data_IF_741941686679
#
_entry.id   IF_741941686679
#
_cell.length_a   1.000
_cell.length_b   1.000
_cell.length_c   1.000
_cell.angle_alpha   90.00
_cell.angle_beta   90.00
_cell.angle_gamma   90.00
#
_symmetry.space_group_name_H-M   'P 1'
#
loop_
_entity.id
_entity.type
_entity.pdbx_description
1 polymer ?
#
# COMPACT_ATOMS: atom_id res chain seq x y z
N UNK A 1 25.11 -6.34 -38.42
CA UNK A 1 25.48 -5.29 -37.52
C UNK A 1 24.68 -4.17 -37.55
N UNK A 2 23.07 -4.31 -37.09
CA UNK A 2 22.41 -3.13 -37.15
C UNK A 2 23.40 -1.82 -36.77
N UNK A 3 23.15 -0.64 -37.44
CA UNK A 3 24.03 0.58 -37.24
C UNK A 3 23.43 1.31 -35.77
N UNK A 4 24.42 1.83 -35.07
CA UNK A 4 24.11 2.06 -33.64
C UNK A 4 23.53 3.40 -33.98
N UNK A 5 22.15 3.95 -33.19
CA UNK A 5 21.31 4.88 -33.61
C UNK A 5 22.71 6.28 -33.10
N UNK A 6 22.56 6.99 -33.94
CA UNK A 6 23.32 8.57 -33.50
C UNK A 6 23.09 9.11 -32.62
N UNK A 7 24.52 9.65 -31.97
CA UNK A 7 24.01 10.69 -30.49
C UNK A 7 24.30 12.07 -31.16
N UNK A 8 22.48 12.18 -30.91
CA UNK A 8 22.15 13.83 -31.24
C UNK A 8 22.73 14.71 -30.16
N UNK A 9 23.54 15.49 -29.87
CA UNK A 9 24.05 16.62 -29.36
C UNK A 9 23.29 17.61 -29.07
N UNK A 10 21.55 17.32 -28.58
CA UNK A 10 20.60 18.24 -27.86
C UNK A 10 20.45 17.85 -27.04
N UNK A 11 21.02 18.86 -25.63
CA UNK A 11 20.20 18.97 -24.76
C UNK A 11 19.12 18.32 -24.49
N UNK A 12 17.97 17.68 -23.70
CA UNK A 12 16.71 17.78 -23.46
C UNK A 12 15.99 18.75 -22.84
N UNK A 13 15.25 19.73 -23.35
CA UNK A 13 14.34 20.95 -22.86
C UNK A 13 13.71 20.64 -21.52
N UNK A 14 14.09 19.36 -21.11
CA UNK A 14 13.54 18.30 -19.63
C UNK A 14 14.23 19.05 -18.51
N UNK A 15 15.59 18.96 -18.33
CA UNK A 15 16.74 19.46 -18.16
C UNK A 15 17.09 18.19 -17.17
N UNK A 16 16.82 16.85 -17.66
CA UNK A 16 17.15 15.76 -17.31
C UNK A 16 18.57 15.53 -18.10
N UNK A 17 19.22 14.52 -17.56
CA UNK A 17 20.73 14.31 -18.15
C UNK A 17 20.18 13.20 -19.21
N UNK A 18 20.84 13.39 -20.15
CA UNK A 18 21.02 12.37 -21.63
C UNK A 18 21.33 10.75 -20.85
N UNK A 19 22.05 10.70 -19.78
CA UNK A 19 21.94 9.18 -19.56
C UNK A 19 20.49 8.97 -18.94
N UNK A 20 19.88 9.59 -18.18
CA UNK A 20 18.70 9.56 -17.30
C UNK A 20 17.51 9.35 -17.85
N UNK A 21 17.60 9.82 -19.17
CA UNK A 21 16.19 9.39 -20.77
C UNK A 21 16.69 8.10 -21.27
N UNK A 22 17.76 8.31 -21.48
CA UNK A 22 17.95 6.82 -22.49
C UNK A 22 17.51 5.92 -20.96
N UNK A 23 17.77 5.28 -19.70
CA UNK A 23 17.70 4.87 -18.89
C UNK A 23 16.08 4.86 -18.83
N UNK A 24 15.04 6.20 -19.11
CA UNK A 24 13.83 5.76 -18.97
C UNK A 24 12.92 5.03 -20.00
N UNK A 25 13.78 5.78 -20.95
CA UNK A 25 13.07 4.98 -22.61
C UNK A 25 13.41 3.47 -22.66
N UNK A 26 14.88 2.93 -22.22
CA UNK A 26 15.48 1.70 -21.96
C UNK A 26 14.12 0.80 -21.79
N UNK A 27 13.69 1.53 -20.23
CA UNK A 27 12.61 0.83 -19.13
C UNK A 27 11.50 0.70 -19.47
N UNK A 28 10.84 1.77 -20.41
CA UNK A 28 9.72 2.06 -20.93
C UNK A 28 9.52 1.06 -22.70
N UNK A 29 10.60 0.74 -23.01
CA UNK A 29 10.66 -0.53 -24.46
C UNK A 29 10.72 -1.82 -23.56
N UNK A 30 11.01 -1.93 -22.47
CA UNK A 30 11.33 -3.38 -21.83
C UNK A 30 9.73 -3.93 -21.37
N UNK A 31 8.60 -2.73 -21.20
CA UNK A 31 7.48 -2.71 -20.61
C UNK A 31 6.46 -2.98 -21.98
N UNK A 32 7.32 -2.80 -22.92
CA UNK A 32 6.30 -2.76 -24.32
C UNK A 32 5.88 -1.55 -24.98
N UNK A 33 6.27 -0.45 -24.60
CA UNK A 33 6.11 1.03 -25.62
C UNK A 33 7.05 0.69 -26.51
N UNK A 34 5.96 0.72 -27.72
CA UNK A 34 6.30 1.25 -28.92
C UNK A 34 6.00 1.96 -29.47
N UNK A 35 6.96 3.45 -29.91
CA UNK A 35 6.34 4.20 -29.77
C UNK A 35 6.65 4.34 -31.51
N UNK A 36 6.64 3.48 -32.37
CA UNK A 36 6.55 3.23 -33.89
C UNK A 36 5.13 3.07 -34.48
N UNK A 37 4.44 2.77 -33.04
CA UNK A 37 2.47 1.70 -33.91
C UNK A 37 2.10 2.50 -32.83
N UNK A 38 3.02 3.07 -31.54
CA UNK A 38 1.67 3.81 -30.58
C UNK A 38 2.25 4.58 -29.71
N UNK A 39 2.64 6.30 -30.10
CA UNK A 39 3.01 7.18 -29.70
C UNK A 39 2.60 7.51 -28.01
N UNK A 40 1.42 7.07 -27.78
CA UNK A 40 1.11 7.38 -26.58
C UNK A 40 1.57 6.61 -25.55
N UNK A 41 2.51 7.40 -24.40
CA UNK A 41 2.42 7.60 -23.33
C UNK A 41 1.75 7.13 -22.13
N UNK A 42 1.86 5.64 -21.60
CA UNK A 42 0.90 5.71 -20.57
C UNK A 42 1.91 5.58 -18.85
N UNK A 43 1.09 6.08 -17.83
CA UNK A 43 1.97 6.34 -16.77
C UNK A 43 2.57 5.01 -16.30
N UNK A 44 2.40 3.76 -16.78
CA UNK A 44 3.03 2.29 -16.45
C UNK A 44 4.46 2.18 -17.19
N UNK A 45 4.28 3.19 -18.24
CA UNK A 45 5.78 2.34 -18.72
C UNK A 45 7.03 3.47 -17.77
N UNK A 46 6.84 4.57 -17.31
CA UNK A 46 7.57 4.98 -16.77
C UNK A 46 7.71 4.92 -14.91
N UNK A 47 6.82 4.14 -14.37
CA UNK A 47 6.51 3.86 -12.96
C UNK A 47 7.62 3.64 -12.45
N UNK A 48 8.04 3.78 -11.23
CA UNK A 48 9.24 3.09 -10.88
C UNK A 48 8.42 1.54 -9.97
N UNK A 49 9.20 0.53 -10.36
CA UNK A 49 9.00 -0.58 -9.75
C UNK A 49 9.08 -0.40 -8.03
N UNK A 50 8.47 -1.25 -7.36
CA UNK A 50 8.60 -1.22 -5.84
C UNK A 50 10.13 -1.54 -5.86
N UNK A 51 10.89 -0.81 -4.72
CA UNK A 51 12.07 -1.47 -4.56
C UNK A 51 12.41 -2.24 -4.25
N UNK A 52 13.38 -3.13 -4.88
CA UNK A 52 13.53 -4.22 -3.86
C UNK A 52 14.09 -4.51 -2.60
N UNK A 53 13.69 -3.49 -1.85
CA UNK A 53 14.83 -2.96 -0.53
C UNK A 53 14.37 -4.06 0.79
N UNK A 54 14.72 -4.74 1.69
CA UNK A 54 14.89 -5.73 2.72
C UNK A 54 13.30 -6.15 2.63
N UNK A 55 13.58 -7.62 2.74
CA UNK A 55 11.93 -8.20 2.69
C UNK A 55 11.86 -8.00 4.11
N UNK A 56 10.24 -7.38 3.76
CA UNK A 56 9.91 -7.51 5.39
C UNK A 56 9.52 -8.62 6.13
N UNK A 57 9.27 -8.52 7.83
CA UNK A 57 9.57 -9.92 8.35
C UNK A 57 7.99 -10.27 8.13
N UNK A 58 7.31 -9.96 7.83
CA UNK A 58 5.49 -10.00 7.52
C UNK A 58 5.32 -10.19 6.14
N UNK A 59 4.60 -11.11 5.36
CA UNK A 59 4.01 -10.83 4.23
C UNK A 59 2.50 -10.49 4.19
N UNK A 60 2.34 -10.25 3.16
CA UNK A 60 0.82 -9.80 2.68
C UNK A 60 -0.42 -10.17 3.91
N UNK A 61 -0.33 -11.40 3.67
CA UNK A 61 -1.30 -12.35 4.08
C UNK A 61 -0.98 -12.45 5.41
N UNK A 62 0.15 -12.55 6.25
CA UNK A 62 0.08 -12.15 7.67
C UNK A 62 -0.32 -10.96 8.42
N UNK A 63 -0.07 -10.22 7.44
CA UNK A 63 -0.97 -8.68 7.89
C UNK A 63 -2.53 -8.46 8.34
N UNK A 64 -2.87 -9.33 7.33
CA UNK A 64 -4.45 -9.52 7.71
C UNK A 64 -4.80 -10.35 8.67
N UNK A 65 -4.24 -11.42 8.73
CA UNK A 65 -4.36 -12.02 9.51
C UNK A 65 -4.39 -11.27 11.19
N UNK A 66 -3.72 -10.30 11.44
CA UNK A 66 -3.51 -9.24 12.49
C UNK A 66 -4.81 -8.62 12.47
N UNK A 67 -5.20 -8.30 11.02
CA UNK A 67 -6.79 -7.06 11.01
C UNK A 67 -7.49 -8.01 11.45
N UNK A 68 -7.51 -9.68 11.19
CA UNK A 68 -9.15 -10.14 11.58
C UNK A 68 -9.16 -10.34 12.78
N UNK A 69 -7.61 -10.67 13.47
CA UNK A 69 -7.35 -10.91 15.16
C UNK A 69 -8.17 -9.29 15.90
N UNK A 70 -7.66 -7.95 15.28
CA UNK A 70 -8.03 -6.71 15.86
C UNK A 70 -10.10 -6.86 15.66
N UNK A 71 -10.19 -7.04 14.17
CA UNK A 71 -11.70 -7.34 13.81
C UNK A 71 -12.59 -7.49 14.68
N UNK A 72 -12.27 -9.03 14.99
CA UNK A 72 -12.86 -9.66 15.79
C UNK A 72 -13.36 -9.78 17.63
N UNK A 73 -12.41 -8.45 18.26
CA UNK A 73 -12.68 -7.92 18.99
C UNK A 73 -12.98 -6.57 19.19
N UNK A 74 -13.12 -5.50 18.21
CA UNK A 74 -13.03 -4.53 18.07
C UNK A 74 -14.50 -3.87 18.32
N UNK A 75 -15.77 -4.48 18.95
CA UNK A 75 -16.93 -4.29 19.64
C UNK A 75 -17.01 -3.97 20.84
N UNK A 76 -16.21 -4.97 21.54
CA UNK A 76 -16.79 -5.22 22.93
C UNK A 76 -15.41 -4.82 24.05
N UNK A 77 -14.19 -5.53 23.69
CA UNK A 77 -13.07 -5.14 23.87
C UNK A 77 -11.83 -5.06 23.55
N UNK A 78 -11.29 -3.93 23.29
CA UNK A 78 -10.25 -2.98 22.75
C UNK A 78 -8.78 -3.87 23.10
N UNK A 79 -8.51 -4.73 22.48
CA UNK A 79 -7.20 -5.37 22.49
C UNK A 79 -6.16 -4.46 22.20
N UNK A 80 -4.93 -4.70 23.30
CA UNK A 80 -4.11 -4.16 23.39
C UNK A 80 -3.20 -4.80 22.25
N UNK A 81 -2.21 -4.34 21.47
CA UNK A 81 -1.21 -4.48 20.60
C UNK A 81 -0.20 -6.58 21.24
N UNK A 82 -0.22 -5.86 22.59
CA UNK A 82 0.36 -7.66 22.95
C UNK A 82 -0.57 -8.62 22.96
N UNK A 83 -1.78 -8.20 23.59
CA UNK A 83 -2.95 -9.18 23.71
C UNK A 83 -3.10 -9.73 21.70
N UNK A 84 -2.52 -8.37 20.80
CA UNK A 84 -2.87 -9.14 19.43
C UNK A 84 -1.88 -9.90 18.78
N UNK A 85 -0.90 -9.55 19.84
CA UNK A 85 0.58 -10.38 19.65
C UNK A 85 0.61 -11.60 20.04
N UNK A 86 0.00 -12.32 21.06
CA UNK A 86 -0.31 -13.22 21.33
C UNK A 86 -1.13 -14.01 21.01
N UNK A 87 -2.06 -13.67 20.64
CA UNK A 87 -3.29 -14.47 19.76
C UNK A 87 -2.82 -14.98 18.06
N UNK A 88 -1.82 -13.97 17.69
CA UNK A 88 -1.28 -14.10 16.01
C UNK A 88 0.23 -14.83 16.34
N UNK A 89 0.89 -14.84 17.22
CA UNK A 89 2.19 -15.60 17.48
C UNK A 89 1.94 -16.99 17.24
N UNK A 90 1.01 -17.93 17.29
CA UNK A 90 0.87 -19.19 16.77
C UNK A 90 0.90 -19.57 15.39
N UNK A 91 0.08 -18.12 14.80
CA UNK A 91 0.05 -18.61 13.36
C UNK A 91 1.01 -18.34 12.60
N UNK A 92 2.17 -17.19 13.29
CA UNK A 92 3.30 -17.06 12.02
C UNK A 92 4.36 -17.25 12.79
N UNK A 93 5.58 -17.94 11.36
CA UNK A 93 6.58 -18.75 12.13
C UNK A 93 7.59 -17.16 12.16
N UNK A 94 8.12 -17.60 13.79
CA UNK A 94 9.10 -16.57 14.07
C UNK A 94 8.63 -15.62 15.39
N UNK A 95 7.22 -15.69 15.36
CA UNK A 95 6.20 -14.27 16.32
C UNK A 95 6.33 -13.27 15.63
N UNK A 96 5.52 -12.25 16.32
CA UNK A 96 5.34 -10.98 16.14
C UNK A 96 5.13 -10.37 17.47
N UNK A 97 6.36 -9.28 17.68
CA UNK A 97 6.85 -8.33 18.58
C UNK A 97 4.96 -7.14 18.41
N UNK A 98 4.94 -6.65 19.71
CA UNK A 98 3.74 -5.73 19.82
C UNK A 98 3.82 -4.62 19.21
N UNK A 99 5.70 -4.38 19.21
CA UNK A 99 5.82 -2.83 18.61
C UNK A 99 5.71 -3.36 16.75
N UNK A 100 5.66 -4.15 16.69
CA UNK A 100 5.35 -4.21 14.63
C UNK A 100 4.17 -3.99 14.67
N UNK A 101 3.42 -5.03 15.71
CA UNK A 101 1.60 -4.81 15.13
C UNK A 101 0.96 -3.36 15.64
N UNK A 102 1.77 -2.61 16.46
CA UNK A 102 1.46 -1.12 16.34
C UNK A 102 2.14 -0.56 15.02
N UNK A 103 3.17 -0.63 14.38
CA UNK A 103 3.86 -0.38 13.09
C UNK A 103 2.55 -0.96 12.52
N UNK A 104 2.33 -2.00 11.78
CA UNK A 104 0.90 -2.13 11.05
C UNK A 104 -0.27 -2.08 10.93
N UNK A 105 -0.92 -1.98 11.93
CA UNK A 105 -1.91 -1.11 12.41
C UNK A 105 -1.58 0.94 12.07
N UNK A 106 -0.97 1.36 12.44
CA UNK A 106 -0.73 2.25 11.84
C UNK A 106 -0.30 2.73 10.22
N UNK A 107 0.59 1.70 9.67
CA UNK A 107 0.76 1.97 8.41
C UNK A 107 -0.94 2.04 7.33
N UNK A 108 -1.41 0.77 8.01
CA UNK A 108 -3.58 0.53 7.70
C UNK A 108 -4.29 1.44 8.28
N UNK A 109 -3.60 2.78 8.88
CA UNK A 109 -4.65 3.48 9.24
C UNK A 109 -5.21 3.51 10.32
N UNK A 110 -5.35 2.47 10.92
CA UNK A 110 -5.94 2.28 12.57
C UNK A 110 -5.56 3.61 13.68
N UNK A 111 -6.31 3.63 14.31
CA UNK A 111 -6.48 4.76 15.88
C UNK A 111 -6.53 4.20 16.72
N UNK A 112 -6.41 4.29 17.97
CA UNK A 112 -7.08 3.77 19.19
C UNK A 112 -8.31 5.38 18.71
N UNK A 113 -9.45 4.81 18.79
CA UNK A 113 -10.65 5.12 18.99
C UNK A 113 -11.43 4.37 19.80
N UNK A 114 -12.58 5.23 20.76
CA UNK A 114 -13.20 4.89 21.21
C UNK A 114 -14.85 4.31 20.30
N UNK A 115 -15.24 3.20 20.31
CA UNK A 115 -16.39 2.95 19.69
C UNK A 115 -17.31 3.96 20.08
N UNK A 116 -18.08 5.19 19.86
CA UNK A 116 -19.03 5.83 19.70
C UNK A 116 -20.02 5.51 18.68
N UNK A 117 -21.00 5.00 19.12
CA UNK A 117 -22.07 4.62 17.94
C UNK A 117 -23.61 6.28 18.74
N UNK A 118 -23.60 6.97 17.91
CA UNK A 118 -24.64 7.46 17.99
C UNK A 118 -25.79 6.83 18.52
N UNK A 119 -26.03 6.91 19.35
CA UNK A 119 -27.70 6.49 20.00
C UNK A 119 -29.25 6.45 18.76
N UNK A 120 -29.43 5.47 18.44
CA UNK A 120 -30.36 5.49 17.82
C UNK A 120 -31.19 5.90 17.82
N UNK A 121 -32.62 6.65 17.38
CA UNK A 121 -33.62 6.96 17.89
C UNK A 121 -34.35 5.63 18.91
N UNK A 122 -35.20 6.49 19.95
CA UNK A 122 -35.74 5.28 20.72
C UNK A 122 -37.16 5.20 20.02
N UNK A 123 -38.01 4.22 20.14
CA UNK A 123 -39.26 3.48 19.67
C UNK A 123 -39.76 4.81 19.75
N UNK A 124 -40.17 5.63 20.73
CA UNK A 124 -41.04 6.38 20.90
C UNK A 124 -40.53 7.91 20.18
N UNK A 125 -39.48 8.37 20.10
CA UNK A 125 -38.79 9.47 19.67
C UNK A 125 -39.14 8.81 18.05
N UNK A 126 -39.07 7.70 17.41
CA UNK A 126 -39.35 7.55 15.87
C UNK A 126 -41.43 7.77 16.07
N UNK A 127 -41.62 7.51 16.72
CA UNK A 127 -42.91 7.68 16.70
C UNK A 127 -43.82 9.08 16.44
N UNK A 128 -43.05 10.02 17.61
CA UNK A 128 -43.19 11.50 17.90
C UNK A 128 -42.36 11.79 16.15
N UNK A 129 -41.66 11.19 15.65
CA UNK A 129 -41.26 11.71 14.44
C UNK A 129 -42.45 11.94 13.01
N UNK A 130 -43.61 11.06 13.44
CA UNK A 130 -44.23 10.25 12.28
C UNK A 130 -45.52 11.01 12.38
N UNK A 131 -45.95 11.56 13.53
CA UNK A 131 -47.07 12.49 13.77
C UNK A 131 -46.54 14.24 13.20
#
# INVERSE_FOLDING_TARGET
>A
MAPKPPNDPATPETGYDKTTIRRIEKKARERGYTPETDPKIILAYVEDAPRSGRPKKLSPEQEEEVIKALSKNSTTRQLSTQGIANLTSPLIQGGISARTIHRILRRKGYKPCKPTKKPGLTKEQKLARLQ
#
